data_IF_126418189396
#
_entry.id   IF_126418189396
#
_cell.length_a   1.000
_cell.length_b   1.000
_cell.length_c   1.000
_cell.angle_alpha   90.00
_cell.angle_beta   90.00
_cell.angle_gamma   90.00
#
_symmetry.space_group_name_H-M   'P 1'
#
loop_
_entity.id
_entity.type
_entity.pdbx_description
1 polymer ?
#
# COMPACT_ATOMS: atom_id res chain seq x y z
N UNK A 1 -38.81 -30.66 -49.40
CA UNK A 1 -38.75 -29.14 -49.89
C UNK A 1 -37.63 -28.43 -49.08
N UNK A 2 -36.20 -27.85 -49.51
CA UNK A 2 -35.13 -27.19 -48.98
C UNK A 2 -35.28 -27.18 -47.28
N UNK A 3 -33.73 -27.63 -47.31
CA UNK A 3 -32.58 -26.83 -46.81
C UNK A 3 -32.16 -25.88 -46.38
N UNK A 4 -31.56 -25.54 -45.05
CA UNK A 4 -30.25 -24.95 -44.54
C UNK A 4 -29.83 -25.96 -43.29
N UNK A 5 -28.43 -25.92 -43.46
CA UNK A 5 -26.96 -25.78 -43.68
C UNK A 5 -26.69 -24.61 -42.28
N UNK A 6 -26.51 -25.22 -41.91
CA UNK A 6 -25.17 -24.22 -40.78
C UNK A 6 -23.69 -24.02 -41.51
N UNK A 7 -23.40 -22.46 -41.38
CA UNK A 7 -22.07 -22.85 -41.81
C UNK A 7 -21.33 -22.38 -40.30
N UNK A 8 -20.61 -22.74 -39.97
CA UNK A 8 -19.10 -22.14 -39.25
C UNK A 8 -18.63 -21.54 -40.60
N UNK A 9 -18.29 -20.25 -39.75
CA UNK A 9 -16.90 -19.61 -40.38
C UNK A 9 -16.82 -18.03 -40.17
N UNK A 10 -15.70 -17.36 -39.70
CA UNK A 10 -15.45 -15.80 -39.74
C UNK A 10 -15.81 -15.71 -38.20
N UNK A 11 -14.75 -15.65 -37.08
CA UNK A 11 -13.55 -15.05 -37.04
C UNK A 11 -13.46 -13.60 -37.91
N UNK A 12 -12.45 -12.86 -37.45
CA UNK A 12 -11.73 -11.78 -37.56
C UNK A 12 -13.21 -10.25 -37.95
N UNK A 13 -13.21 -9.61 -36.53
CA UNK A 13 -12.83 -8.34 -36.71
C UNK A 13 -13.13 -7.99 -35.49
N UNK A 14 -12.43 -7.60 -34.02
CA UNK A 14 -12.39 -6.37 -33.65
C UNK A 14 -10.35 -6.34 -33.09
N UNK A 15 -9.63 -6.02 -33.77
CA UNK A 15 -8.13 -5.64 -33.51
C UNK A 15 -8.90 -3.95 -33.40
N UNK A 16 -8.09 -3.83 -31.80
CA UNK A 16 -7.75 -2.47 -31.25
C UNK A 16 -8.74 -1.73 -29.96
N UNK A 17 -8.83 -2.41 -29.17
CA UNK A 17 -8.66 -2.00 -27.78
C UNK A 17 -7.20 -1.27 -27.26
N UNK A 18 -7.34 -0.33 -27.88
CA UNK A 18 -5.48 0.16 -27.32
C UNK A 18 -5.96 0.14 -25.91
N UNK A 19 -4.97 -0.11 -25.14
CA UNK A 19 -4.31 -0.26 -23.60
C UNK A 19 -4.67 1.08 -23.09
N UNK A 20 -5.77 1.73 -22.54
CA UNK A 20 -6.09 2.73 -21.31
C UNK A 20 -4.92 2.24 -20.55
N UNK A 21 -3.54 3.05 -20.66
CA UNK A 21 -2.60 3.14 -19.84
C UNK A 21 -3.44 3.56 -18.47
N UNK A 22 -3.37 2.74 -17.60
CA UNK A 22 -3.73 3.49 -16.28
C UNK A 22 -2.21 3.97 -15.25
N UNK A 23 -2.60 4.47 -14.33
CA UNK A 23 -1.10 5.27 -14.07
C UNK A 23 -0.58 4.01 -13.63
N UNK A 24 0.92 3.95 -14.29
CA UNK A 24 2.28 3.07 -13.98
C UNK A 24 2.23 3.13 -12.53
N UNK A 25 2.51 1.84 -11.61
CA UNK A 25 2.50 1.76 -10.20
C UNK A 25 3.94 1.99 -10.29
N UNK A 26 4.13 3.30 -9.88
CA UNK A 26 5.68 3.78 -9.72
C UNK A 26 6.43 3.20 -8.47
N UNK A 27 6.73 1.97 -8.32
CA UNK A 27 7.63 1.69 -7.32
C UNK A 27 8.55 2.69 -6.42
N UNK A 28 8.39 2.95 -6.04
CA UNK A 28 9.59 3.59 -4.96
C UNK A 28 9.89 2.30 -3.80
N UNK A 29 11.05 1.58 -4.60
CA UNK A 29 11.77 0.81 -3.31
C UNK A 29 13.01 1.93 -3.85
N UNK A 30 12.90 2.34 -2.58
CA UNK A 30 14.25 3.25 -2.39
C UNK A 30 15.72 2.45 -2.63
N UNK A 31 16.27 2.84 -3.84
CA UNK A 31 17.38 2.41 -4.39
C UNK A 31 18.58 2.73 -3.44
N UNK A 32 18.67 1.82 -2.11
CA UNK A 32 19.80 2.26 -1.29
C UNK A 32 21.02 2.14 -2.52
N UNK A 33 21.99 3.71 -2.64
CA UNK A 33 22.73 3.75 -3.34
C UNK A 33 24.18 2.80 -2.76
N UNK A 34 24.70 2.08 -3.81
CA UNK A 34 25.53 1.12 -3.78
C UNK A 34 25.32 -0.02 -3.60
N UNK A 35 24.19 -0.72 -3.08
CA UNK A 35 23.73 -1.94 -2.83
C UNK A 35 23.16 -2.71 -3.59
N UNK A 36 22.05 -2.07 -5.05
CA UNK A 36 21.69 -2.71 -5.70
C UNK A 36 22.29 -2.57 -7.23
N UNK A 37 23.68 -2.67 -6.74
CA UNK A 37 24.37 -3.09 -8.56
C UNK A 37 24.29 -4.57 -8.74
N UNK A 38 22.91 -4.23 -9.70
CA UNK A 38 22.49 -5.60 -10.13
C UNK A 38 23.83 -6.30 -11.25
N UNK A 39 24.48 -7.55 -10.74
CA UNK A 39 25.87 -8.13 -11.30
C UNK A 39 25.34 -7.84 -12.62
N UNK A 40 25.52 -7.51 -13.70
CA UNK A 40 25.18 -7.61 -14.93
C UNK A 40 26.31 -8.36 -15.71
N UNK A 41 27.16 -9.04 -15.15
CA UNK A 41 28.88 -9.28 -15.56
C UNK A 41 28.71 -11.42 -14.99
N UNK A 42 28.30 -11.51 -14.11
CA UNK A 42 28.23 -12.55 -14.07
C UNK A 42 26.88 -13.25 -14.77
N UNK A 43 27.24 -14.20 -14.85
CA UNK A 43 26.46 -15.42 -15.10
C UNK A 43 25.33 -15.94 -14.71
N UNK A 44 24.78 -15.36 -14.11
CA UNK A 44 23.56 -15.12 -12.76
C UNK A 44 23.02 -15.96 -13.15
N UNK A 45 22.40 -16.37 -14.59
CA UNK A 45 20.97 -16.89 -15.13
C UNK A 45 21.92 -17.98 -15.77
N UNK A 46 23.35 -18.18 -15.54
CA UNK A 46 23.38 -19.44 -16.21
C UNK A 46 23.26 -19.85 -17.92
N UNK A 47 23.11 -18.60 -18.90
CA UNK A 47 22.57 -18.59 -20.21
C UNK A 47 21.16 -18.90 -20.43
N UNK A 48 20.95 -19.17 -18.92
CA UNK A 48 19.15 -19.21 -19.68
C UNK A 48 18.34 -17.75 -19.57
N UNK A 49 17.28 -17.86 -20.90
CA UNK A 49 16.41 -16.68 -21.02
C UNK A 49 16.04 -16.08 -20.06
N UNK A 50 16.02 -14.84 -19.54
CA UNK A 50 15.70 -14.13 -18.13
C UNK A 50 13.74 -14.54 -18.16
N UNK A 51 13.26 -15.04 -19.21
CA UNK A 51 12.05 -15.15 -19.38
C UNK A 51 11.51 -16.99 -19.01
N UNK A 52 12.72 -17.18 -19.20
CA UNK A 52 12.72 -18.95 -18.97
C UNK A 52 13.31 -19.38 -17.28
N UNK A 53 13.24 -18.71 -16.40
CA UNK A 53 14.25 -18.37 -15.21
C UNK A 53 13.08 -19.52 -14.40
N UNK A 54 13.20 -20.41 -13.55
CA UNK A 54 12.52 -20.80 -12.41
C UNK A 54 11.99 -20.13 -11.44
N UNK A 55 12.57 -18.93 -11.09
CA UNK A 55 11.68 -18.02 -10.21
C UNK A 55 10.73 -16.84 -10.46
N UNK A 56 10.51 -17.43 -12.27
CA UNK A 56 9.40 -16.61 -12.68
C UNK A 56 8.07 -16.83 -12.15
N UNK A 57 7.19 -16.12 -11.39
CA UNK A 57 5.75 -17.02 -11.02
C UNK A 57 4.49 -16.22 -11.76
N UNK A 58 4.20 -17.02 -11.98
CA UNK A 58 2.54 -16.60 -12.82
C UNK A 58 1.79 -16.70 -12.27
N UNK A 59 1.50 -15.67 -11.46
CA UNK A 59 0.67 -16.03 -10.60
C UNK A 59 -0.51 -14.95 -11.02
N UNK A 60 -1.92 -15.50 -10.62
CA UNK A 60 -3.14 -14.38 -10.87
C UNK A 60 -3.62 -13.65 -10.26
N UNK A 61 -4.00 -12.27 -11.06
CA UNK A 61 -4.57 -11.12 -10.01
C UNK A 61 -5.21 -11.70 -8.95
N UNK A 62 -5.16 -11.29 -7.30
CA UNK A 62 -6.29 -11.10 -6.18
C UNK A 62 -7.59 -10.36 -6.47
N UNK A 63 -8.58 -11.01 -6.28
CA UNK A 63 -9.52 -10.39 -6.15
C UNK A 63 -10.13 -10.52 -4.86
N UNK A 64 -10.50 -9.43 -4.21
CA UNK A 64 -11.17 -9.25 -2.80
C UNK A 64 -12.20 -10.11 -2.61
N UNK A 65 -12.63 -10.98 -1.26
CA UNK A 65 -13.52 -11.93 -1.43
C UNK A 65 -14.88 -11.10 -1.38
N UNK A 66 -15.71 -11.81 -2.37
CA UNK A 66 -17.28 -11.12 -2.73
C UNK A 66 -17.72 -10.25 -1.85
N UNK A 67 -17.71 -11.35 -0.49
CA UNK A 67 -18.77 -10.77 0.68
C UNK A 67 -18.04 -9.60 1.22
N UNK A 68 -16.67 -9.09 1.43
CA UNK A 68 -16.10 -8.33 1.57
C UNK A 68 -16.40 -6.46 0.74
N UNK A 69 -16.21 -7.11 -0.31
CA UNK A 69 -16.60 -6.94 -1.48
C UNK A 69 -17.83 -5.49 -1.47
N UNK A 70 -18.86 -6.50 -1.35
CA UNK A 70 -20.11 -6.43 -1.21
C UNK A 70 -20.45 -5.37 -0.14
N UNK A 71 -19.83 -5.95 1.67
CA UNK A 71 -20.22 -5.17 2.51
C UNK A 71 -19.19 -3.57 2.37
N UNK A 72 -18.45 -3.85 1.69
CA UNK A 72 -17.51 -2.24 1.80
C UNK A 72 -18.76 -1.24 0.37
N UNK A 73 -18.91 -1.92 -0.18
CA UNK A 73 -19.90 -1.29 -1.18
C UNK A 73 -20.97 -0.57 0.07
N UNK A 74 -21.51 -1.46 0.48
CA UNK A 74 -23.34 -0.79 1.29
C UNK A 74 -22.44 -0.01 2.40
N UNK A 75 -21.02 -0.16 2.73
CA UNK A 75 -20.94 0.84 4.06
C UNK A 75 -20.21 2.05 3.17
N UNK A 76 -19.86 2.20 1.81
CA UNK A 76 -20.37 3.22 0.81
C UNK A 76 -21.32 4.02 0.84
N UNK A 77 -22.22 3.41 0.34
CA UNK A 77 -23.66 3.75 0.20
C UNK A 77 -24.72 4.25 1.64
N UNK A 78 -24.49 3.55 2.61
CA UNK A 78 -24.86 3.74 3.59
C UNK A 78 -24.45 5.36 4.25
N UNK A 79 -23.32 5.76 3.83
CA UNK A 79 -22.71 6.99 4.25
C UNK A 79 -22.30 7.94 3.16
N UNK A 80 -22.88 8.85 2.07
CA UNK A 80 -22.77 9.15 0.93
C UNK A 80 -22.44 10.45 1.45
N UNK A 81 -20.91 10.37 1.15
CA UNK A 81 -19.88 11.15 1.07
C UNK A 81 -19.77 12.23 0.15
N UNK A 82 -19.30 13.60 -0.04
CA UNK A 82 -18.90 14.04 -1.30
C UNK A 82 -17.67 14.01 -2.06
N UNK A 83 -17.58 13.85 -3.29
CA UNK A 83 -16.93 13.59 -3.89
C UNK A 83 -15.90 12.46 -3.64
N UNK A 84 -16.08 11.56 -2.74
CA UNK A 84 -15.46 10.13 -2.76
C UNK A 84 -14.25 10.05 -3.35
N UNK A 85 -14.29 9.79 -4.35
CA UNK A 85 -13.29 9.21 -5.46
C UNK A 85 -12.04 10.35 -5.28
N UNK A 86 -12.18 11.85 -5.57
CA UNK A 86 -11.27 12.55 -4.80
C UNK A 86 -10.41 12.37 -3.71
N UNK A 87 -11.11 12.04 -2.62
CA UNK A 87 -10.92 11.58 -1.27
C UNK A 87 -10.06 10.86 -1.51
N UNK A 88 -10.49 9.42 -1.74
CA UNK A 88 -10.03 8.39 -2.37
C UNK A 88 -8.19 8.75 -2.95
N UNK A 89 -8.05 9.26 -4.20
CA UNK A 89 -6.97 9.52 -4.64
C UNK A 89 -6.30 10.58 -3.64
N UNK A 90 -6.76 11.89 -3.26
CA UNK A 90 -5.78 12.74 -2.39
C UNK A 90 -5.45 12.00 -1.13
N UNK A 91 -6.16 11.18 -0.54
CA UNK A 91 -5.64 9.85 0.87
C UNK A 91 -4.43 8.90 -0.30
N UNK A 92 -4.46 8.83 -0.85
CA UNK A 92 -4.06 7.63 -1.95
C UNK A 92 -2.37 8.39 -1.92
N UNK A 93 -2.59 9.65 -2.53
CA UNK A 93 -1.38 10.43 -3.09
C UNK A 93 -0.68 10.64 -1.76
N UNK A 94 -1.50 11.24 -0.67
CA UNK A 94 -0.81 11.34 0.72
C UNK A 94 0.31 10.67 1.35
N UNK A 95 -0.47 9.56 1.73
CA UNK A 95 0.03 8.44 2.19
C UNK A 95 0.99 7.82 1.14
N UNK A 96 1.09 8.04 0.16
CA UNK A 96 2.02 7.98 -0.74
C UNK A 96 3.67 8.46 -0.53
N UNK A 97 3.03 9.94 -0.42
CA UNK A 97 4.67 10.50 -0.31
C UNK A 97 4.79 10.66 1.03
N UNK A 98 4.43 10.05 2.29
CA UNK A 98 4.98 10.14 3.66
C UNK A 98 6.10 9.40 3.84
N UNK A 99 6.91 10.23 3.99
CA UNK A 99 8.21 9.94 4.58
C UNK A 99 8.48 10.13 6.26
N UNK A 100 9.17 8.97 6.51
CA UNK A 100 9.53 9.08 8.29
C UNK A 100 10.03 9.97 8.82
N UNK A 101 9.58 10.28 9.95
CA UNK A 101 10.44 11.54 10.87
C UNK A 101 11.51 11.64 10.83
N UNK A 102 12.14 12.55 10.84
CA UNK A 102 13.86 12.88 10.78
C UNK A 102 14.21 12.96 12.25
N UNK A 103 15.34 12.04 12.36
CA UNK A 103 16.00 11.25 13.93
C UNK A 103 16.14 13.01 14.14
N UNK A 104 16.45 13.10 15.82
CA UNK A 104 16.79 14.21 16.15
C UNK A 104 18.14 14.54 15.72
N UNK A 105 18.96 13.72 15.92
CA UNK A 105 20.61 13.97 15.98
C UNK A 105 20.40 14.42 14.00
N UNK A 106 19.73 13.79 13.06
CA UNK A 106 19.73 14.41 12.22
C UNK A 106 19.15 15.58 11.82
N UNK A 107 18.33 16.22 12.46
CA UNK A 107 17.94 17.31 12.74
C UNK A 107 18.84 18.73 13.18
N UNK A 108 19.37 17.94 13.96
CA UNK A 108 20.95 18.62 15.05
C UNK A 108 22.08 18.53 13.51
N UNK A 109 22.74 17.77 13.14
CA UNK A 109 23.44 18.16 11.88
C UNK A 109 23.32 19.10 10.95
N UNK A 110 21.96 19.02 10.91
CA UNK A 110 21.04 20.29 9.60
C UNK A 110 21.69 21.23 9.94
N UNK A 111 20.92 21.33 11.52
CA UNK A 111 20.99 22.48 12.06
C UNK A 111 22.67 23.16 12.27
N UNK A 112 23.24 22.46 12.85
CA UNK A 112 24.77 22.96 12.70
C UNK A 112 25.08 23.12 11.25
N UNK A 113 25.21 22.71 10.45
CA UNK A 113 25.33 23.04 8.78
C UNK A 113 24.98 24.36 8.50
N UNK A 114 23.59 24.67 8.89
CA UNK A 114 22.92 25.78 8.38
C UNK A 114 23.71 26.61 8.80
N UNK A 115 24.30 26.72 10.58
CA UNK A 115 24.83 27.65 11.36
C UNK A 115 26.00 27.86 10.19
N UNK A 116 26.49 27.41 9.92
CA UNK A 116 28.21 27.47 9.72
C UNK A 116 27.76 28.01 8.18
N UNK A 117 26.64 27.75 6.91
CA UNK A 117 26.63 28.06 5.78
C UNK A 117 25.96 29.53 6.21
N UNK A 118 25.18 30.17 7.25
CA UNK A 118 24.61 31.31 7.56
C UNK A 118 25.68 32.41 7.62
N UNK A 119 26.85 31.85 8.63
CA UNK A 119 27.74 32.61 9.19
C UNK A 119 28.95 32.88 8.38
N UNK A 120 29.06 32.27 6.91
CA UNK A 120 30.19 32.13 5.77
C UNK A 120 29.16 33.38 4.70
N UNK A 121 27.42 33.20 4.39
CA UNK A 121 27.09 34.15 4.19
C UNK A 121 27.25 35.52 4.68
N UNK A 122 27.28 36.03 5.13
CA UNK A 122 27.11 37.34 6.51
C UNK A 122 28.66 38.14 6.50
N UNK A 123 28.76 39.15 5.77
CA UNK A 123 29.85 39.92 6.41
C UNK A 123 29.98 40.50 7.47
N UNK A 124 29.41 40.42 8.44
CA UNK A 124 28.96 40.87 9.57
C UNK A 124 28.29 39.71 10.49
N UNK A 125 29.13 39.40 11.78
CA UNK A 125 28.55 38.25 12.77
C UNK A 125 27.09 39.16 13.39
N UNK A 126 26.06 37.80 12.69
CA UNK A 126 24.40 38.51 13.15
C UNK A 126 24.19 38.05 14.79
N UNK A 127 23.77 38.44 15.61
CA UNK A 127 23.53 38.42 16.99
C UNK A 127 22.69 37.37 16.81
N UNK A 128 23.48 36.35 17.83
CA UNK A 128 23.23 35.34 17.95
C UNK A 128 21.21 34.59 17.83
N UNK A 129 20.82 35.19 18.85
CA UNK A 129 19.24 35.24 18.36
C UNK A 129 18.85 35.35 16.97
N UNK A 130 19.43 35.73 15.98
CA UNK A 130 18.83 36.65 14.85
C UNK A 130 19.62 34.73 14.11
N UNK A 131 20.42 34.46 14.30
CA UNK A 131 20.90 32.91 13.74
C UNK A 131 20.39 31.88 13.65
N UNK A 132 19.45 32.01 15.06
CA UNK A 132 18.62 30.83 15.20
C UNK A 132 17.23 30.86 15.02
N UNK A 133 17.03 32.22 14.89
CA UNK A 133 15.93 32.22 14.18
C UNK A 133 15.68 31.91 12.54
N UNK A 134 16.60 32.03 11.98
CA UNK A 134 16.80 31.96 10.47
C UNK A 134 17.47 30.63 10.53
N UNK A 135 17.78 30.08 11.49
CA UNK A 135 17.87 28.70 11.34
C UNK A 135 16.44 27.14 11.50
N UNK A 136 16.29 27.91 12.61
CA UNK A 136 14.89 27.29 12.76
C UNK A 136 13.83 27.35 11.40
N UNK A 137 13.89 28.33 11.39
CA UNK A 137 12.85 28.94 10.23
C UNK A 137 13.30 28.00 8.83
N UNK A 138 14.87 28.15 8.28
CA UNK A 138 15.34 26.81 7.39
C UNK A 138 14.86 25.86 7.79
N UNK A 139 14.74 25.22 8.48
CA UNK A 139 14.99 23.70 9.21
C UNK A 139 13.25 23.71 9.03
N UNK A 140 12.21 24.43 9.48
CA UNK A 140 10.74 23.91 9.27
C UNK A 140 10.57 24.37 7.89
N UNK A 141 11.33 24.70 7.12
CA UNK A 141 11.12 25.12 5.61
C UNK A 141 11.44 23.40 4.66
N UNK A 142 12.55 23.05 5.27
CA UNK A 142 13.27 21.93 4.79
C UNK A 142 12.99 20.60 5.47
N UNK A 143 12.48 20.44 6.36
CA UNK A 143 12.46 19.44 7.35
C UNK A 143 11.14 18.70 6.93
N UNK A 144 10.53 17.69 6.44
CA UNK A 144 9.19 17.19 6.50
C UNK A 144 8.59 16.88 7.72
N UNK A 145 7.30 17.97 7.76
CA UNK A 145 6.55 18.29 8.98
C UNK A 145 5.79 16.42 8.84
N UNK A 146 6.02 16.08 9.64
CA UNK A 146 5.26 14.23 9.89
C UNK A 146 4.29 15.01 10.64
N UNK A 147 3.40 14.65 10.26
CA UNK A 147 1.83 14.69 11.56
C UNK A 147 1.01 12.99 11.19
N UNK A 148 0.93 12.89 12.50
CA UNK A 148 0.47 11.36 12.63
C UNK A 148 -1.16 11.46 12.17
N UNK A 149 -2.14 10.86 11.85
CA UNK A 149 -2.87 10.00 10.85
C UNK A 149 -3.97 9.82 12.25
N UNK A 150 -5.00 10.87 12.69
CA UNK A 150 -6.07 10.21 13.54
C UNK A 150 -7.18 10.00 13.10
N UNK A 151 -7.89 8.90 12.69
CA UNK A 151 -8.69 8.23 11.97
C UNK A 151 -10.09 8.04 12.76
N UNK A 152 -11.04 9.54 11.89
CA UNK A 152 -12.27 9.33 12.39
C UNK A 152 -13.25 8.60 11.11
N UNK A 153 -14.27 8.07 11.94
CA UNK A 153 -15.44 7.07 10.96
C UNK A 153 -15.30 7.81 9.65
N UNK A 154 -15.30 8.84 9.01
CA UNK A 154 -15.09 9.30 7.28
C UNK A 154 -14.03 9.29 6.88
N UNK A 155 -13.02 9.47 7.24
CA UNK A 155 -11.29 9.16 6.91
C UNK A 155 -11.44 7.72 6.89
N UNK A 156 -11.89 6.56 7.77
CA UNK A 156 -11.51 5.12 7.81
C UNK A 156 -12.53 4.67 6.28
N UNK A 157 -13.50 5.22 6.78
CA UNK A 157 -13.93 4.37 5.13
C UNK A 157 -13.37 5.23 3.75
N UNK A 158 -13.30 6.14 3.62
CA UNK A 158 -11.79 6.87 2.45
C UNK A 158 -10.98 6.19 2.58
N UNK A 159 -10.10 5.51 3.99
CA UNK A 159 -8.83 4.79 4.02
C UNK A 159 -9.16 3.30 3.34
N UNK A 160 -10.06 2.65 3.69
CA UNK A 160 -11.06 1.13 3.25
C UNK A 160 -11.46 1.19 1.85
N UNK A 161 -11.89 2.82 0.90
CA UNK A 161 -12.30 2.48 -0.26
C UNK A 161 -10.94 2.95 -0.75
N UNK A 162 -9.67 3.54 -0.22
CA UNK A 162 -8.10 3.42 -1.28
C UNK A 162 -7.41 2.37 -0.76
N UNK A 163 -7.56 1.56 0.25
CA UNK A 163 -6.38 0.00 0.85
C UNK A 163 -6.84 -0.73 0.78
N UNK A 164 -8.04 -0.88 0.93
CA UNK A 164 -8.35 -2.58 1.18
C UNK A 164 -7.98 -3.74 0.34
N UNK A 165 -8.06 -3.44 -1.10
CA UNK A 165 -7.96 -4.63 -2.03
C UNK A 165 -6.78 -4.54 -2.27
N UNK A 166 -5.85 -3.69 -2.05
CA UNK A 166 -3.85 -3.61 -1.86
C UNK A 166 -3.39 -4.26 -0.52
N UNK A 167 -4.43 -4.09 0.33
CA UNK A 167 -3.64 -4.53 1.83
C UNK A 167 -4.28 -6.03 1.86
N UNK A 168 -5.48 -5.96 1.37
CA UNK A 168 -5.80 -7.60 1.27
C UNK A 168 -5.16 -8.71 0.54
N UNK A 169 -4.67 -8.05 -0.97
CA UNK A 169 -4.20 -8.88 -2.06
C UNK A 169 -2.43 -8.88 -1.41
N UNK A 170 -1.69 -8.14 -0.82
CA UNK A 170 -0.41 -7.96 -0.40
C UNK A 170 0.00 -9.00 0.58
N UNK A 171 -0.89 -9.27 1.84
CA UNK A 171 -1.35 -9.99 2.72
C UNK A 171 -1.83 -11.78 2.36
N UNK A 172 -2.31 -11.95 1.72
CA UNK A 172 -3.14 -13.03 0.87
C UNK A 172 -2.35 -13.69 0.33
N UNK A 173 -1.39 -12.67 -0.82
CA UNK A 173 -0.27 -13.36 -1.30
C UNK A 173 1.71 -13.59 -0.29
N UNK A 174 1.80 -13.29 0.60
CA UNK A 174 2.51 -13.98 1.72
C UNK A 174 1.99 -14.86 2.03
N UNK A 175 0.29 -15.13 2.83
CA UNK A 175 -0.10 -16.34 3.40
C UNK A 175 -0.26 -17.92 2.37
N UNK A 176 -0.18 -17.03 0.82
CA UNK A 176 -0.41 -18.49 0.06
C UNK A 176 1.20 -19.23 -0.39
N UNK A 177 2.16 -18.22 0.06
CA UNK A 177 3.88 -18.72 -0.11
C UNK A 177 3.76 -19.83 0.85
N UNK A 178 3.24 -19.08 2.29
CA UNK A 178 3.47 -19.81 3.24
C UNK A 178 2.56 -21.58 3.34
N UNK A 179 1.57 -21.51 2.63
CA UNK A 179 0.30 -22.40 2.78
C UNK A 179 1.02 -23.70 1.80
N UNK A 180 1.81 -22.88 0.12
CA UNK A 180 2.57 -23.42 -0.47
C UNK A 180 3.71 -24.24 0.29
N UNK A 181 4.55 -23.66 0.89
CA UNK A 181 6.00 -24.56 1.33
C UNK A 181 5.54 -24.79 2.90
N UNK A 182 4.67 -24.89 3.36
CA UNK A 182 4.20 -25.47 4.46
C UNK A 182 2.86 -26.44 4.56
N UNK A 183 2.53 -27.45 3.99
CA UNK A 183 0.86 -27.24 3.99
C UNK A 183 0.07 -27.89 5.21
N UNK A 184 1.22 -28.25 5.81
CA UNK A 184 0.85 -28.95 7.78
C UNK A 184 0.73 -27.20 8.51
N UNK A 185 0.73 -26.36 8.20
CA UNK A 185 0.76 -25.08 9.07
C UNK A 185 -0.84 -24.57 8.70
N UNK A 186 -1.11 -24.95 10.14
CA UNK A 186 -2.87 -24.82 10.46
C UNK A 186 -2.69 -24.01 11.75
N UNK A 187 -2.20 -22.68 11.92
CA UNK A 187 -2.81 -21.61 12.94
C UNK A 187 -4.12 -22.08 13.27
N UNK A 188 -4.31 -21.62 14.73
CA UNK A 188 -5.94 -22.19 15.86
C UNK A 188 -5.84 -20.57 16.01
N UNK A 189 -5.43 -19.57 15.94
CA UNK A 189 -5.31 -18.24 16.64
C UNK A 189 -4.58 -17.17 15.71
N UNK A 190 -5.17 -16.14 15.36
CA UNK A 190 -4.51 -14.92 15.33
C UNK A 190 -4.15 -13.78 15.91
N UNK A 191 -3.00 -13.25 16.35
CA UNK A 191 -3.43 -11.85 16.59
C UNK A 191 -2.57 -10.38 15.23
N UNK A 192 -3.56 -9.41 15.14
CA UNK A 192 -3.36 -8.70 14.25
C UNK A 192 -3.27 -7.62 14.98
N UNK A 193 -2.38 -6.69 15.29
CA UNK A 193 -1.53 -5.61 15.56
C UNK A 193 -1.50 -4.26 14.43
N UNK A 194 -2.36 -3.25 14.46
CA UNK A 194 -2.42 -2.44 13.76
C UNK A 194 -3.70 -2.71 12.86
N UNK A 195 -4.78 -3.67 13.13
CA UNK A 195 -5.37 -4.45 11.94
C UNK A 195 -6.49 -3.42 10.97
N UNK A 196 -6.18 -1.79 11.40
CA UNK A 196 -7.00 -1.32 10.44
C UNK A 196 -8.57 -1.53 9.77
N UNK A 197 -8.16 -1.80 8.49
CA UNK A 197 -10.06 -2.51 8.04
C UNK A 197 -10.04 -3.62 7.99
N UNK A 198 -8.80 -4.64 8.78
CA UNK A 198 -9.67 -6.00 9.38
C UNK A 198 -8.37 -7.28 7.84
N UNK A 199 -8.00 -6.41 6.77
CA UNK A 199 -7.46 -6.86 5.54
C UNK A 199 -6.84 -8.51 6.10
N UNK A 200 -6.21 -8.57 6.81
CA UNK A 200 -5.51 -9.44 7.45
C UNK A 200 -6.38 -10.54 7.88
N UNK A 201 -7.30 -10.64 8.62
CA UNK A 201 -8.50 -11.25 9.56
C UNK A 201 -8.73 -11.56 8.27
N UNK A 202 -9.42 -11.05 7.20
CA UNK A 202 -9.76 -11.60 6.10
C UNK A 202 -8.84 -12.75 4.83
N UNK A 203 -7.58 -12.22 4.75
CA UNK A 203 -7.15 -12.96 4.09
C UNK A 203 -6.36 -14.43 4.83
N UNK A 204 -6.26 -14.13 6.01
CA UNK A 204 -6.33 -15.58 7.23
C UNK A 204 -6.85 -16.43 7.18
N UNK A 205 -8.50 -15.84 6.95
CA UNK A 205 -10.08 -16.80 7.11
C UNK A 205 -10.01 -17.44 5.65
N UNK A 206 -9.65 -16.54 4.45
CA UNK A 206 -9.49 -17.68 2.96
C UNK A 206 -8.39 -18.33 3.02
N UNK A 207 -6.83 -18.11 3.52
CA UNK A 207 -6.50 -19.33 3.40
C UNK A 207 -6.22 -20.36 4.48
N UNK A 208 -6.56 -19.97 5.97
CA UNK A 208 -6.77 -21.09 7.23
C UNK A 208 -8.43 -21.03 7.80
N UNK A 209 -9.18 -20.51 7.24
CA UNK A 209 -10.47 -20.46 7.92
C UNK A 209 -11.38 -21.74 8.57
N UNK A 210 -10.60 -22.58 8.13
CA UNK A 210 -11.10 -24.04 8.58
C UNK A 210 -10.47 -24.45 9.66
N UNK A 211 -9.29 -24.01 10.31
CA UNK A 211 -8.46 -24.36 11.23
C UNK A 211 -8.45 -22.98 12.15
N UNK A 212 -8.50 -22.02 12.35
CA UNK A 212 -8.66 -20.88 12.79
C UNK A 212 -10.20 -20.46 13.82
N UNK A 213 -9.96 -20.65 14.96
CA UNK A 213 -11.01 -20.80 15.77
C UNK A 213 -10.88 -19.00 16.65
N UNK A 214 -10.02 -18.14 16.57
CA UNK A 214 -9.91 -17.13 17.58
C UNK A 214 -9.22 -16.12 16.58
N UNK A 215 -9.63 -14.74 16.47
CA UNK A 215 -9.34 -13.80 16.28
C UNK A 215 -8.93 -12.28 16.79
N UNK A 216 -7.90 -11.76 16.98
CA UNK A 216 -7.48 -10.96 17.38
C UNK A 216 -6.86 -9.57 16.94
N UNK A 217 -8.03 -8.66 16.78
CA UNK A 217 -7.40 -7.53 15.92
C UNK A 217 -6.86 -6.56 17.00
N UNK A 218 -5.85 -5.91 17.21
CA UNK A 218 -6.03 -4.62 17.65
C UNK A 218 -5.47 -3.51 17.25
N UNK A 219 -5.84 -2.40 17.25
CA UNK A 219 -5.81 -1.16 16.84
C UNK A 219 -5.90 -0.20 17.78
N UNK A 220 -5.10 1.03 17.43
CA UNK A 220 -5.77 1.99 18.22
C UNK A 220 -6.85 3.12 17.84
N UNK A 221 -7.47 2.76 16.85
CA UNK A 221 -8.40 3.52 16.00
C UNK A 221 -9.86 3.09 16.29
N UNK A 222 -10.54 3.64 17.12
CA UNK A 222 -12.18 3.18 17.70
C UNK A 222 -12.96 3.19 15.99
N UNK A 223 -12.65 3.94 15.36
CA UNK A 223 -13.17 3.60 13.89
C UNK A 223 -12.63 2.58 13.11
N UNK A 224 -11.36 2.54 13.10
CA UNK A 224 -11.15 1.63 12.32
C UNK A 224 -11.48 0.26 12.72
N UNK A 225 -11.46 0.50 14.19
CA UNK A 225 -11.95 -1.24 15.09
C UNK A 225 -13.45 -1.59 14.38
N UNK A 226 -14.39 -0.64 14.86
CA UNK A 226 -15.72 -0.85 14.58
C UNK A 226 -16.35 -0.51 12.34
N UNK A 227 -15.39 -0.27 11.87
CA UNK A 227 -15.08 -0.67 10.63
C UNK A 227 -14.99 -1.65 10.30
N UNK A 228 -13.90 -2.25 10.62
CA UNK A 228 -13.43 -3.73 10.57
C UNK A 228 -14.35 -4.93 10.47
N UNK A 229 -14.67 -4.36 12.23
CA UNK A 229 -16.29 -5.38 12.47
C UNK A 229 -16.87 -5.48 11.79
N UNK A 230 -17.66 -4.30 11.21
CA UNK A 230 -19.02 -4.49 10.40
C UNK A 230 -18.51 -5.26 8.95
N UNK A 231 -17.11 -4.84 8.45
CA UNK A 231 -16.64 -5.70 7.57
C UNK A 231 -16.61 -7.43 7.61
N UNK A 232 -15.96 -7.65 8.63
CA UNK A 232 -16.01 -9.22 9.05
C UNK A 232 -17.28 -9.65 9.08
N UNK A 233 -18.19 -9.27 9.77
CA UNK A 233 -19.64 -9.52 10.04
C UNK A 233 -20.71 -9.85 8.71
N UNK A 234 -20.18 -9.01 8.00
CA UNK A 234 -20.76 -9.42 6.51
C UNK A 234 -22.29 -8.28 6.66
N UNK A 235 -22.95 -8.03 5.23
CA UNK A 235 -24.35 -7.47 5.80
C UNK A 235 -25.03 -8.27 6.77
N UNK A 236 -25.71 -8.04 7.20
CA UNK A 236 -27.23 -8.93 8.12
C UNK A 236 -28.29 -8.13 6.83
#
# INVERSE_FOLDING_TARGET
MATARTPRFLLLFCRSCRSLRGPQSRAYAALVPGVSQVDNGSDFLGKKPHRKHPGILHLPHVQLPQALADAAQLMLFERPMRSVEKQVQALTNYLWSRHLPVEPEELQRRAAYLEKKFLEKQDSAPTEEKLREAVLHALRKTTYHWQELSYSEELSLIYMAARLDGGFAAVFRAFHEIQARIPEFRPQTLMDFGSGTGSVAWAAHRTWGQSLREYVCVDSSAAMLGLAEKLLKGPV
#
